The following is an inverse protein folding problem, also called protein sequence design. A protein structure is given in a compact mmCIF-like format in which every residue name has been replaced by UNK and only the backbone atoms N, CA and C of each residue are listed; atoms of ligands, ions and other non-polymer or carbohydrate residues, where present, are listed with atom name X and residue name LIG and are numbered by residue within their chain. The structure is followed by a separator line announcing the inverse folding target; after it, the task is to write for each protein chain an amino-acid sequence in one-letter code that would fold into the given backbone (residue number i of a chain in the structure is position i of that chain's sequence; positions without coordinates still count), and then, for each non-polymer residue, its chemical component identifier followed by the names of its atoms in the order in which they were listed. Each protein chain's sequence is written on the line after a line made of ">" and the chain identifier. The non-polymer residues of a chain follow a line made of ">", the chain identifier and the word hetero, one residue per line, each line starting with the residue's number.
data_IF_397232899623
#
_entry.id   IF_397232899623
#
_cell.length_a   1.000
_cell.length_b   1.000
_cell.length_c   1.000
_cell.angle_alpha   90.00
_cell.angle_beta   90.00
_cell.angle_gamma   90.00
#
_symmetry.space_group_name_H-M   'P 1'
#
loop_
_entity.id
_entity.type
_entity.pdbx_description
1 polymer ?
#
# COMPACT_ATOMS: atom_id res chain seq x y z
N UNK A 1 4.69 15.86 22.70
CA UNK A 1 3.45 15.36 22.01
C UNK A 1 2.59 16.59 20.69
N UNK A 2 3.33 16.85 20.35
CA UNK A 2 2.41 17.98 18.94
C UNK A 2 1.78 16.89 18.33
N UNK A 3 -0.02 16.65 18.85
CA UNK A 3 -0.60 15.52 17.70
C UNK A 3 -0.26 16.17 15.94
N UNK A 4 0.39 15.07 15.00
CA UNK A 4 -0.23 15.48 13.74
C UNK A 4 -1.52 16.33 13.79
N UNK A 5 -2.00 16.97 13.10
CA UNK A 5 -2.94 17.48 12.98
C UNK A 5 -4.06 16.61 12.62
N UNK A 6 -4.88 16.42 12.71
CA UNK A 6 -6.09 15.93 11.85
C UNK A 6 -5.99 16.69 10.53
N UNK A 7 -5.64 16.01 9.62
CA UNK A 7 -5.40 16.52 8.45
C UNK A 7 -7.04 16.32 7.88
N UNK A 8 -7.57 17.26 7.96
CA UNK A 8 -8.83 17.15 7.81
C UNK A 8 -9.25 17.39 5.93
N UNK A 9 -7.98 17.17 5.27
CA UNK A 9 -8.45 17.41 3.84
C UNK A 9 -6.86 15.70 3.59
N UNK A 10 -7.49 14.82 2.97
CA UNK A 10 -6.35 14.16 2.32
C UNK A 10 -5.49 14.79 1.52
N UNK A 11 -4.12 14.62 0.82
CA UNK A 11 -3.13 14.91 0.17
C UNK A 11 -3.91 14.38 -1.37
N UNK A 12 -4.49 14.83 -2.18
CA UNK A 12 -4.68 14.26 -3.39
C UNK A 12 -3.56 13.95 -4.08
N UNK A 13 -2.59 14.64 -4.12
CA UNK A 13 -1.76 14.84 -5.31
C UNK A 13 0.09 15.38 -4.33
N UNK A 14 0.66 15.16 -5.19
CA UNK A 14 2.10 15.60 -4.05
C UNK A 14 2.94 15.54 -5.66
N UNK A 15 3.37 17.01 -5.97
CA UNK A 15 4.29 16.94 -6.46
C UNK A 15 5.35 16.87 -5.84
N UNK A 16 6.46 16.62 -7.34
CA UNK A 16 7.94 16.26 -6.88
C UNK A 16 8.73 17.58 -6.05
N UNK A 17 8.17 18.76 -5.53
CA UNK A 17 8.59 19.80 -5.14
C UNK A 17 7.80 20.19 -4.05
N UNK A 18 6.99 19.19 -3.69
CA UNK A 18 6.31 19.45 -2.35
C UNK A 18 7.17 19.26 -1.04
N UNK A 19 7.13 19.79 0.07
CA UNK A 19 7.43 19.53 1.16
C UNK A 19 6.95 18.41 2.05
N UNK A 20 7.43 17.14 2.08
CA UNK A 20 6.82 16.38 3.22
C UNK A 20 6.94 16.24 4.45
N UNK A 21 6.64 16.51 5.28
CA UNK A 21 7.08 16.24 6.90
C UNK A 21 7.50 14.84 7.14
N UNK A 22 8.45 14.64 7.35
CA UNK A 22 9.65 13.35 7.69
C UNK A 22 9.21 13.05 9.37
N UNK A 23 9.46 12.14 9.87
CA UNK A 23 9.59 11.72 11.49
C UNK A 23 10.82 10.72 10.90
N UNK A 24 12.23 11.43 11.24
CA UNK A 24 13.47 10.47 11.13
C UNK A 24 13.85 9.74 12.03
N UNK A 25 13.44 8.56 12.41
CA UNK A 25 13.92 7.53 13.55
C UNK A 25 15.24 7.31 13.92
N UNK A 26 16.09 7.74 12.63
CA UNK A 26 17.40 7.70 12.69
C UNK A 26 17.89 8.75 13.89
N UNK A 27 17.25 9.97 13.53
CA UNK A 27 17.84 10.71 14.44
C UNK A 27 16.62 10.92 15.92
N UNK A 28 16.84 10.40 16.83
CA UNK A 28 15.70 10.21 18.23
C UNK A 28 15.91 11.28 18.55
N UNK A 29 16.93 11.81 18.83
CA UNK A 29 17.18 13.24 19.46
C UNK A 29 16.52 14.62 18.46
N UNK A 30 16.40 14.27 17.26
CA UNK A 30 15.31 15.68 16.44
C UNK A 30 14.57 15.32 15.41
N UNK A 31 13.46 14.54 15.53
CA UNK A 31 13.07 13.69 14.42
C UNK A 31 11.99 14.31 13.63
N UNK A 32 11.31 15.19 13.78
CA UNK A 32 10.66 15.98 13.07
C UNK A 32 11.64 16.92 11.72
N UNK A 33 11.24 16.24 10.72
CA UNK A 33 11.91 17.18 9.59
C UNK A 33 11.31 17.01 8.63
N UNK A 34 11.58 18.16 7.50
CA UNK A 34 10.92 18.38 6.24
C UNK A 34 11.65 17.86 5.34
N UNK A 35 11.50 17.06 3.88
CA UNK A 35 12.09 16.96 2.25
C UNK A 35 11.34 16.90 1.62
N UNK A 36 12.02 17.50 0.49
CA UNK A 36 11.42 17.20 -0.62
C UNK A 36 11.04 15.75 -1.23
N UNK A 37 9.82 16.01 -2.04
CA UNK A 37 9.28 14.31 -2.15
C UNK A 37 10.26 13.51 -3.24
N UNK A 38 11.41 14.30 -4.28
CA UNK A 38 12.25 14.48 -4.47
C UNK A 38 13.65 13.44 -3.97
N UNK A 39 13.77 13.34 -2.93
CA UNK A 39 14.94 13.34 -1.85
C UNK A 39 14.59 11.93 -1.11
N UNK A 40 13.12 11.39 -1.60
CA UNK A 40 13.14 10.18 -1.59
C UNK A 40 12.79 8.99 -2.46
N UNK A 41 13.68 9.19 -3.55
CA UNK A 41 13.85 8.74 -4.75
C UNK A 41 15.08 8.84 -5.16
N UNK A 42 15.77 7.74 -5.94
CA UNK A 42 16.87 7.32 -6.30
C UNK A 42 16.99 8.84 -7.91
N UNK A 43 18.55 9.28 -7.81
CA UNK A 43 18.50 10.21 -8.84
C UNK A 43 17.66 10.21 -10.07
N UNK A 44 17.00 11.13 -10.73
CA UNK A 44 17.01 10.83 -11.87
C UNK A 44 15.49 10.18 -12.33
N UNK A 45 14.77 9.42 -11.04
CA UNK A 45 13.64 8.95 -10.97
C UNK A 45 12.48 9.60 -10.83
N UNK A 46 11.57 10.17 -11.60
CA UNK A 46 10.58 11.26 -11.46
C UNK A 46 9.27 10.21 -11.04
N UNK A 47 8.11 10.51 -9.85
CA UNK A 47 6.86 10.08 -10.13
C UNK A 47 5.96 10.66 -11.36
N UNK A 48 5.30 10.05 -12.25
CA UNK A 48 4.88 10.41 -13.22
C UNK A 48 3.24 10.18 -13.05
N UNK A 49 2.70 9.53 -12.02
CA UNK A 49 1.81 9.37 -11.60
C UNK A 49 1.44 8.63 -10.36
N UNK A 50 0.37 9.09 -9.73
CA UNK A 50 -0.45 8.15 -8.61
C UNK A 50 -1.73 7.70 -9.07
N UNK A 51 -1.72 6.56 -8.85
CA UNK A 51 -3.35 5.91 -8.62
C UNK A 51 -3.85 5.52 -7.27
N UNK A 52 -5.07 6.43 -6.56
CA UNK A 52 -5.00 5.31 -5.64
C UNK A 52 -6.54 4.89 -5.90
N UNK A 53 -6.93 3.72 -5.10
CA UNK A 53 -8.01 3.29 -4.85
C UNK A 53 -8.53 3.00 -3.25
N UNK A 54 -9.49 2.58 -3.32
CA UNK A 54 -10.32 2.74 -1.95
C UNK A 54 -11.65 1.82 -1.70
N UNK A 55 -11.71 0.77 -1.34
CA UNK A 55 -12.38 -0.03 -1.31
C UNK A 55 -12.73 -1.29 -0.94
N UNK A 56 -13.12 -2.64 -1.65
CA UNK A 56 -12.94 -4.17 -0.82
C UNK A 56 -12.33 -4.58 -1.09
N UNK A 57 -11.28 -5.57 -1.21
CA UNK A 57 -10.84 -6.70 -1.70
C UNK A 57 -11.41 -8.28 -0.90
N UNK A 58 -11.68 -9.02 -2.02
CA UNK A 58 -12.45 -10.39 -1.71
C UNK A 58 -11.21 -11.46 -1.23
N UNK A 59 -10.77 -11.54 -0.27
CA UNK A 59 -9.87 -12.63 0.51
C UNK A 59 -10.46 -14.10 -0.03
N UNK A 60 -10.46 -14.99 -1.19
CA UNK A 60 -10.44 -16.20 -1.45
C UNK A 60 -10.58 -17.13 -0.15
N UNK A 61 -11.52 -18.06 -0.62
CA UNK A 61 -11.40 -19.41 0.33
C UNK A 61 -10.16 -20.15 -0.16
N UNK A 62 -9.65 -19.65 1.55
CA UNK A 62 -7.97 -20.73 1.52
C UNK A 62 -8.14 -22.07 2.71
N UNK A 63 -7.62 -23.59 1.98
CA UNK A 63 -6.99 -24.24 2.94
C UNK A 63 -6.10 -23.98 4.41
N UNK A 64 -6.13 -25.04 5.15
CA UNK A 64 -5.00 -24.55 6.01
C UNK A 64 -3.39 -24.64 5.24
N UNK A 65 -2.93 -23.84 5.81
CA UNK A 65 -1.65 -23.61 5.15
C UNK A 65 -0.92 -22.94 3.58
N UNK A 66 -2.61 -23.10 2.62
CA UNK A 66 -2.52 -22.35 1.54
C UNK A 66 -2.52 -21.04 1.35
N UNK A 67 -2.33 -21.17 0.10
CA UNK A 67 -1.76 -19.55 -0.54
C UNK A 67 -3.04 -18.77 -1.70
N UNK A 68 -3.29 -17.89 -1.96
CA UNK A 68 -3.85 -17.75 -3.40
C UNK A 68 -4.36 -16.18 -3.42
N UNK A 69 -4.15 -15.70 -4.90
CA UNK A 69 -4.14 -14.17 -4.95
C UNK A 69 -5.35 -13.58 -4.78
N UNK A 70 -5.65 -12.59 -4.96
CA UNK A 70 -6.74 -11.65 -4.88
C UNK A 70 -6.28 -10.86 -5.86
N UNK A 71 -8.01 -9.47 -6.30
CA UNK A 71 -7.23 -8.76 -7.37
C UNK A 71 -8.13 -7.28 -6.75
N UNK A 72 -8.05 -6.39 -6.90
CA UNK A 72 -8.74 -5.25 -6.62
C UNK A 72 -8.23 -4.69 -8.42
N UNK A 73 -9.58 -3.86 -9.14
CA UNK A 73 -8.96 -3.51 -9.79
C UNK A 73 -8.73 -1.76 -9.80
N UNK A 74 -7.72 -1.87 -10.62
CA UNK A 74 -6.82 0.11 -10.75
C UNK A 74 -6.88 0.22 -11.63
N UNK A 75 -7.44 0.80 -12.44
CA UNK A 75 -7.29 1.19 -13.77
C UNK A 75 -5.93 2.18 -14.20
N UNK A 76 -5.99 1.75 -15.38
CA UNK A 76 -4.39 2.55 -15.66
C UNK A 76 -2.89 1.92 -14.50
N UNK A 77 -2.84 1.22 -13.72
CA UNK A 77 -1.82 -0.01 -13.01
C UNK A 77 -1.09 -0.62 -14.39
N UNK A 78 0.36 -0.24 -14.14
CA UNK A 78 1.05 -1.15 -15.23
C UNK A 78 2.10 -2.07 -14.60
N UNK A 79 2.54 -3.13 -15.20
CA UNK A 79 3.49 -4.15 -14.75
C UNK A 79 5.04 -3.55 -14.33
N UNK A 80 5.13 -3.34 -13.03
CA UNK A 80 6.74 -2.64 -12.63
C UNK A 80 6.20 -1.65 -11.82
N UNK A 81 4.84 -1.00 -12.03
CA UNK A 81 4.49 0.04 -10.70
C UNK A 81 4.44 -0.03 -8.97
N UNK A 82 5.01 0.17 -8.86
CA UNK A 82 5.15 0.48 -7.43
C UNK A 82 3.80 0.17 -6.47
N UNK A 83 3.31 -0.70 -5.48
CA UNK A 83 2.44 -0.94 -4.84
C UNK A 83 2.38 -0.31 -3.48
N UNK A 84 1.64 0.03 -2.81
CA UNK A 84 1.19 0.09 -1.44
C UNK A 84 -0.14 -0.05 -0.94
N UNK A 85 -0.20 -1.15 -0.18
CA UNK A 85 -1.43 -1.78 -0.57
C UNK A 85 -1.59 -1.97 1.55
N UNK A 86 -2.96 -1.42 2.15
CA UNK A 86 -3.12 -1.89 3.03
C UNK A 86 -4.46 -2.23 3.51
N UNK A 87 -4.87 -3.28 4.47
CA UNK A 87 -6.18 -3.02 4.87
C UNK A 87 -6.47 -2.37 6.17
N UNK A 88 -8.12 -1.36 5.52
CA UNK A 88 -8.29 -0.50 6.49
C UNK A 88 -8.65 -1.13 7.63
N UNK A 89 -8.92 -2.19 8.42
CA UNK A 89 -8.90 -2.95 9.29
C UNK A 89 -7.98 -4.27 9.42
N UNK A 90 -7.72 -4.33 10.84
CA UNK A 90 -6.31 -5.80 10.78
C UNK A 90 -6.95 -6.85 10.11
N UNK A 91 -6.30 -7.63 9.68
CA UNK A 91 -6.22 -8.78 8.61
C UNK A 91 -6.99 -9.80 9.42
N UNK A 92 -7.74 -10.84 8.88
CA UNK A 92 -8.48 -11.89 9.97
C UNK A 92 -7.53 -12.60 10.80
N UNK A 93 -7.22 -13.47 12.07
CA UNK A 93 -6.31 -13.49 12.89
C UNK A 93 -5.43 -14.62 12.34
N UNK A 94 -5.63 -15.23 10.91
CA UNK A 94 -5.35 -16.33 10.40
C UNK A 94 -4.56 -16.31 8.66
N UNK A 95 -5.08 -14.74 8.33
CA UNK A 95 -4.47 -14.60 6.80
C UNK A 95 -3.28 -13.16 7.13
N UNK A 96 -2.78 -13.93 6.25
CA UNK A 96 -1.23 -13.16 6.58
C UNK A 96 -1.19 -12.34 5.14
N UNK A 97 -0.58 -11.45 4.52
CA UNK A 97 -0.61 -10.58 3.13
C UNK A 97 1.29 -10.98 2.55
N UNK A 98 1.61 -11.80 1.53
CA UNK A 98 2.93 -11.81 1.21
C UNK A 98 3.88 -11.43 0.32
N UNK A 99 2.32 -10.72 -0.41
CA UNK A 99 3.09 -10.01 -1.79
C UNK A 99 2.24 -9.10 -2.56
N UNK A 100 2.57 -8.16 -2.89
CA UNK A 100 1.86 -7.47 -3.58
C UNK A 100 2.59 -6.41 -5.01
N UNK A 101 1.51 -6.74 -6.23
CA UNK A 101 2.03 -6.19 -7.13
C UNK A 101 1.07 -5.54 -8.24
N UNK A 102 1.70 -4.68 -8.89
CA UNK A 102 0.63 -4.39 -10.32
C UNK A 102 0.91 -5.26 -11.49
N UNK A 103 -0.12 -5.38 -11.98
CA UNK A 103 -0.46 -5.87 -13.14
C UNK A 103 -1.22 -4.66 -13.93
N UNK A 104 -1.57 -5.52 -15.46
CA UNK A 104 -2.40 -4.34 -16.00
C UNK A 104 -3.72 -4.12 -15.67
N UNK A 105 -4.38 -3.00 -15.51
CA UNK A 105 -5.45 -2.37 -14.81
C UNK A 105 -5.78 -2.86 -13.06
N UNK A 106 -4.62 -3.54 -12.54
CA UNK A 106 -5.46 -4.43 -11.59
C UNK A 106 -4.21 -4.42 -10.21
N UNK A 107 -4.26 -4.73 -9.18
CA UNK A 107 -3.33 -4.77 -8.06
C UNK A 107 -4.07 -6.49 -7.67
N UNK A 108 -2.53 -6.83 -7.57
CA UNK A 108 -2.66 -8.29 -6.97
C UNK A 108 -2.06 -8.33 -5.87
N UNK A 109 -3.29 -9.63 -4.66
CA UNK A 109 -2.47 -9.31 -3.44
C UNK A 109 -2.35 -10.87 -3.27
N UNK A 110 -1.34 -11.40 -2.77
CA UNK A 110 -1.14 -13.08 -2.02
C UNK A 110 -1.34 -12.68 -0.94
N UNK A 111 -2.27 -13.87 -0.63
CA UNK A 111 -2.83 -13.97 1.09
C UNK A 111 -1.96 -15.40 1.41
N UNK A 112 -1.99 -15.87 2.59
CA UNK A 112 -1.58 -16.75 3.01
C UNK A 112 -2.69 -16.96 4.10
N UNK A 113 -3.47 -18.36 4.24
CA UNK A 113 -4.11 -18.81 5.64
C UNK A 113 -2.92 -19.32 6.06
N UNK A 114 -2.54 -18.92 7.62
CA UNK A 114 -1.15 -19.03 8.88
C UNK A 114 -1.75 -20.47 9.52
N UNK A 115 -3.25 -20.50 9.86
CA UNK A 115 -3.83 -21.78 10.27
C UNK A 115 -3.70 -23.14 9.97
N UNK A 116 -3.21 -23.89 10.88
CA UNK A 116 -2.23 -25.19 10.56
C UNK A 116 -3.40 -26.14 10.18
N UNK A 117 -4.62 -26.23 10.63
CA UNK A 117 -6.08 -27.47 10.43
C UNK A 117 -7.44 -26.67 10.23
N UNK A 118 -7.27 -25.47 9.95
CA UNK A 118 -8.52 -24.91 9.84
C UNK A 118 -8.28 -23.73 8.38
N UNK A 119 -9.66 -24.48 7.15
CA UNK A 119 -9.86 -23.41 6.20
C UNK A 119 -10.18 -22.24 6.73
N UNK A 120 -9.79 -21.04 5.60
CA UNK A 120 -10.41 -19.69 5.56
C UNK A 120 -11.14 -19.44 4.70
N UNK A 121 -12.43 -19.23 4.96
CA UNK A 121 -13.65 -19.18 4.68
C UNK A 121 -13.35 -17.87 3.75
N UNK A 122 -13.87 -17.53 2.63
CA UNK A 122 -13.81 -16.21 1.96
C UNK A 122 -14.42 -14.94 2.41
N UNK A 123 -14.05 -13.66 2.62
CA UNK A 123 -14.38 -12.51 3.35
C UNK A 123 -14.34 -11.52 2.22
N UNK A 124 -15.17 -10.52 2.27
CA UNK A 124 -14.55 -8.95 1.49
C UNK A 124 -13.80 -8.20 3.07
N UNK A 125 -12.70 -7.43 2.60
CA UNK A 125 -12.95 -7.01 3.78
C UNK A 125 -12.09 -5.17 2.74
N UNK A 126 -12.08 -4.36 3.67
CA UNK A 126 -11.89 -3.03 3.23
C UNK A 126 -10.37 -2.83 3.46
N UNK A 127 -10.14 -1.90 2.01
CA UNK A 127 -8.14 -1.97 1.92
C UNK A 127 -8.65 -0.99 1.12
N UNK A 128 -7.17 -0.02 1.24
CA UNK A 128 -6.02 1.00 -0.04
C UNK A 128 -5.30 0.53 -0.52
N UNK A 129 -5.44 0.68 -1.62
CA UNK A 129 -4.36 0.80 -2.55
C UNK A 129 -3.45 1.78 -3.14
N UNK A 130 -2.24 1.86 -3.28
CA UNK A 130 -1.60 2.97 -3.94
C UNK A 130 -1.07 2.86 -4.78
N UNK A 131 -0.95 2.90 -6.16
CA UNK A 131 0.11 2.74 -6.91
C UNK A 131 0.72 4.06 -7.95
N UNK A 132 2.18 3.41 -7.72
CA UNK A 132 3.14 4.94 -8.45
C UNK A 132 4.03 4.35 -9.04
N UNK A 133 3.61 4.91 -9.94
CA UNK A 133 4.58 5.05 -11.39
C UNK A 133 5.94 5.92 -11.01
N UNK A 134 7.12 5.34 -11.58
CA UNK A 134 8.28 6.09 -11.68
C UNK A 134 8.29 5.90 -13.54
N UNK A 135 9.37 6.99 -13.71
CA UNK A 135 10.62 6.96 -14.93
C UNK A 135 11.81 7.31 -14.73
N UNK A 136 12.85 7.00 -15.13
CA UNK A 136 14.16 7.98 -15.11
C UNK A 136 13.83 9.06 -16.24
#
# INVERSE_FOLDING_TARGET
>A
MTKLPDLAHEVTELADNDWVYVYDVSNPADPDGKMLGSRFRPAGVRITNYLKFDGNITIPNLAAGAEADATVAVPGALVEDHVIFNLNLAPPANIAILATWAEADIVKVRFRNTHAATAFVTADVGCGALVIRSTT
#
